data_IF_152828529010
#
_entry.id   IF_152828529010
#
_cell.length_a   1.000
_cell.length_b   1.000
_cell.length_c   1.000
_cell.angle_alpha   90.00
_cell.angle_beta   90.00
_cell.angle_gamma   90.00
#
_symmetry.space_group_name_H-M   'P 1'
#
loop_
_entity.id
_entity.type
_entity.pdbx_description
1 polymer ?
#
# COMPACT_ATOMS: atom_id res chain seq x y z
N UNK A 1 -2.00 -7.21 22.97
CA UNK A 1 -1.69 -6.85 21.88
C UNK A 1 -1.40 -8.81 20.85
N UNK A 2 -2.01 -9.22 20.44
CA UNK A 2 -1.73 -10.70 19.62
C UNK A 2 -1.52 -10.23 18.31
N UNK A 3 -0.47 -10.43 17.67
CA UNK A 3 -0.06 -10.02 15.94
C UNK A 3 -0.20 -11.67 15.75
N UNK A 4 -0.99 -11.83 14.57
CA UNK A 4 -1.62 -12.73 14.26
C UNK A 4 -0.85 -13.08 12.46
N UNK A 5 0.52 -13.26 12.70
CA UNK A 5 0.77 -13.33 11.11
C UNK A 5 0.20 -13.95 10.18
N UNK A 6 -0.71 -13.83 8.93
CA UNK A 6 -1.57 -14.51 8.52
C UNK A 6 -1.10 -14.05 7.33
N UNK A 7 -0.87 -15.38 6.26
CA UNK A 7 -0.83 -15.39 5.44
C UNK A 7 -1.51 -15.11 4.30
N UNK A 8 -1.60 -14.05 3.30
CA UNK A 8 -2.80 -13.25 2.47
C UNK A 8 -2.38 -13.60 1.56
N UNK A 9 -3.22 -14.57 0.84
CA UNK A 9 -3.30 -14.66 -0.77
C UNK A 9 -3.81 -13.91 -1.63
N UNK A 10 -4.42 -13.13 -1.25
CA UNK A 10 -5.28 -12.17 -1.86
C UNK A 10 -5.64 -11.10 -1.04
N UNK A 11 -4.55 -9.90 -1.11
CA UNK A 11 -4.80 -8.95 -0.18
C UNK A 11 -6.06 -7.91 -0.83
N UNK A 12 -6.74 -7.89 -1.99
CA UNK A 12 -7.90 -7.04 -1.92
C UNK A 12 -9.17 -8.34 -1.50
N UNK A 13 -9.38 -9.33 -1.50
CA UNK A 13 -10.03 -9.85 -0.43
C UNK A 13 -10.41 -9.62 1.16
N UNK A 14 -8.41 -9.42 1.50
CA UNK A 14 -8.87 -9.62 2.98
C UNK A 14 -8.81 -7.74 3.46
N UNK A 15 -8.35 -7.14 2.70
CA UNK A 15 -8.13 -5.58 2.70
C UNK A 15 -9.23 -4.18 1.70
N UNK A 16 -9.77 -5.09 0.85
CA UNK A 16 -10.70 -4.31 0.10
C UNK A 16 -9.76 -3.17 -0.75
N UNK A 17 -10.44 -2.57 -1.49
CA UNK A 17 -9.69 -1.69 -2.24
C UNK A 17 -8.74 -0.94 -1.30
N UNK A 18 -7.86 -0.27 -2.31
CA UNK A 18 -6.92 0.19 -1.60
C UNK A 18 -5.46 0.88 -2.00
N UNK A 19 -4.38 0.96 -1.42
CA UNK A 19 -2.97 1.43 -1.76
C UNK A 19 -2.05 0.68 -0.92
N UNK A 20 -1.07 -0.21 -1.69
CA UNK A 20 0.03 -1.46 -0.78
C UNK A 20 1.44 -0.70 -1.48
N UNK A 21 1.99 -0.38 -0.24
CA UNK A 21 3.22 0.01 -0.06
C UNK A 21 4.35 -1.06 0.68
N UNK A 22 5.94 -1.14 0.24
CA UNK A 22 6.48 -1.41 1.57
C UNK A 22 6.53 -0.55 2.58
N UNK A 23 6.75 -1.16 3.94
CA UNK A 23 7.16 -1.00 4.91
C UNK A 23 8.73 -0.21 5.18
N UNK A 24 8.87 0.80 5.20
CA UNK A 24 10.35 1.56 5.66
C UNK A 24 11.09 0.77 6.46
N UNK A 25 11.86 0.79 6.40
CA UNK A 25 13.13 0.24 7.60
C UNK A 25 13.49 1.54 9.01
N UNK A 26 13.00 3.00 7.86
CA UNK A 26 13.48 3.81 8.81
C UNK A 26 11.97 3.81 10.14
N UNK A 27 12.24 3.85 11.08
CA UNK A 27 11.39 4.26 12.19
C UNK A 27 10.86 5.93 11.86
N UNK A 28 11.59 6.55 12.14
CA UNK A 28 11.59 7.83 11.53
C UNK A 28 10.53 8.03 10.15
N UNK A 29 11.03 7.64 9.25
CA UNK A 29 10.09 7.51 7.83
C UNK A 29 8.75 6.89 8.07
N UNK A 30 8.76 5.92 8.64
CA UNK A 30 7.17 5.04 9.14
C UNK A 30 6.57 6.58 10.29
N UNK A 31 6.77 7.12 11.04
CA UNK A 31 6.11 7.31 11.79
C UNK A 31 5.37 9.01 11.26
N UNK A 32 6.72 9.47 10.56
CA UNK A 32 6.06 10.35 9.44
C UNK A 32 4.82 9.86 8.04
N UNK A 33 5.76 9.13 7.86
CA UNK A 33 3.78 8.65 6.81
C UNK A 33 2.73 8.34 7.61
N UNK A 34 2.89 7.62 8.83
CA UNK A 34 1.77 7.33 9.70
C UNK A 34 1.23 8.64 10.29
N UNK A 35 1.41 9.73 10.66
CA UNK A 35 1.09 10.98 10.70
C UNK A 35 0.63 12.13 9.61
N UNK A 36 0.99 11.71 8.86
CA UNK A 36 0.86 12.69 7.53
C UNK A 36 -0.34 11.64 7.01
N UNK A 37 -0.75 9.95 6.69
CA UNK A 37 -1.79 9.43 6.47
C UNK A 37 -3.09 10.03 7.55
N UNK A 38 -2.60 10.42 9.32
CA UNK A 38 -3.98 10.52 9.97
C UNK A 38 -4.07 11.91 9.57
N UNK A 39 -3.32 12.96 9.30
CA UNK A 39 -3.96 13.90 9.05
C UNK A 39 -4.54 13.68 7.87
N UNK A 40 -4.70 13.12 6.76
CA UNK A 40 -5.22 13.34 5.84
C UNK A 40 -6.65 11.64 5.52
N UNK A 41 -7.16 11.69 6.68
CA UNK A 41 -7.73 10.77 6.88
C UNK A 41 -7.55 9.38 6.31
N UNK A 42 -6.69 8.70 5.88
CA UNK A 42 -6.13 7.63 5.65
C UNK A 42 -6.08 6.82 6.18
N UNK A 43 -6.98 5.39 6.57
CA UNK A 43 -6.83 4.15 7.21
C UNK A 43 -5.82 3.40 6.90
N UNK A 44 -4.96 2.93 7.58
CA UNK A 44 -4.13 1.76 7.07
C UNK A 44 -3.69 0.64 8.33
N UNK A 45 -3.72 -0.61 7.57
CA UNK A 45 -3.26 -2.24 8.01
C UNK A 45 -1.64 -2.14 7.84
N UNK A 46 -1.45 -2.92 8.87
CA UNK A 46 -0.32 -3.77 8.46
C UNK A 46 -0.17 -4.86 8.16
N UNK A 47 0.51 -5.56 7.03
CA UNK A 47 0.55 -6.93 6.62
C UNK A 47 2.08 -7.27 6.26
N UNK A 48 1.99 -8.94 6.28
CA UNK A 48 3.15 -9.40 6.12
C UNK A 48 2.61 -10.35 5.51
N UNK A 49 3.86 -10.63 4.05
CA UNK A 49 2.86 -12.28 3.01
C UNK A 49 4.44 -12.50 2.16
N UNK A 50 3.91 -14.03 2.31
CA UNK A 50 5.10 -14.66 2.23
C UNK A 50 5.66 -14.90 0.55
N UNK A 51 6.19 -14.14 -0.38
CA UNK A 51 6.00 -14.16 -1.80
C UNK A 51 6.56 -15.60 -2.10
N UNK A 52 5.52 -16.64 -2.47
CA UNK A 52 5.81 -17.91 -2.40
C UNK A 52 6.69 -18.43 -3.53
N UNK A 53 7.29 -17.65 -4.40
CA UNK A 53 8.27 -18.28 -5.49
C UNK A 53 9.69 -17.87 -4.95
N UNK A 54 9.88 -16.65 -4.55
CA UNK A 54 11.99 -16.89 -3.77
C UNK A 54 11.37 -16.98 -1.87
N UNK A 55 10.38 -16.96 -1.34
CA UNK A 55 9.78 -17.39 -0.15
C UNK A 55 10.79 -16.17 0.82
N UNK A 56 10.04 -15.05 0.35
CA UNK A 56 10.79 -13.70 1.05
C UNK A 56 10.08 -13.34 1.34
N UNK A 57 10.05 -13.27 3.25
CA UNK A 57 8.70 -11.74 3.50
C UNK A 57 8.83 -10.30 3.25
N UNK A 58 7.51 -10.30 2.57
CA UNK A 58 7.05 -8.63 2.44
C UNK A 58 6.42 -8.32 3.58
N UNK A 59 6.91 -6.53 3.62
CA UNK A 59 6.02 -6.51 4.87
C UNK A 59 5.58 -4.97 4.38
N UNK A 60 4.60 -4.68 4.29
CA UNK A 60 3.68 -3.63 3.53
C UNK A 60 3.04 -3.30 4.69
N UNK A 61 2.32 -1.55 4.25
CA UNK A 61 1.14 -1.28 4.22
C UNK A 61 -0.18 -0.73 3.34
N UNK A 62 -1.13 -1.41 4.18
CA UNK A 62 -2.00 -1.19 3.03
C UNK A 62 -3.26 0.10 3.41
N UNK A 63 -3.37 0.97 3.01
CA UNK A 63 -4.22 2.51 2.88
C UNK A 63 -5.33 2.22 2.59
N UNK A 64 -6.50 3.15 2.90
CA UNK A 64 -7.71 3.30 2.48
C UNK A 64 -8.01 4.22 2.80
N UNK A 65 -8.64 5.40 1.66
CA UNK A 65 -9.19 6.68 2.43
C UNK A 65 -10.91 6.69 1.72
N UNK A 66 -11.38 5.69 2.02
CA UNK A 66 -12.94 5.53 2.13
C UNK A 66 -13.53 6.16 0.60
N UNK A 67 -14.32 7.23 0.55
CA UNK A 67 -14.69 7.92 -0.30
C UNK A 67 -14.38 9.04 -0.71
N UNK A 68 -12.98 9.14 -0.94
CA UNK A 68 -12.19 10.33 -0.96
C UNK A 68 -12.46 10.53 -2.90
N UNK A 69 -12.44 11.52 -3.21
CA UNK A 69 -11.65 11.78 -4.70
C UNK A 69 -10.39 10.97 -4.96
N UNK A 70 -10.97 10.42 -5.80
CA UNK A 70 -9.54 9.98 -6.87
C UNK A 70 -8.19 10.89 -6.71
N UNK A 71 -8.26 11.60 -7.95
CA UNK A 71 -7.56 12.72 -7.47
C UNK A 71 -6.63 13.20 -6.25
N UNK A 72 -7.56 13.47 -5.17
CA UNK A 72 -7.15 13.68 -3.99
C UNK A 72 -6.17 12.79 -3.51
N UNK A 73 -6.53 11.32 -3.57
CA UNK A 73 -5.92 10.26 -3.32
C UNK A 73 -4.28 10.11 -4.01
N UNK A 74 -4.20 10.27 -5.29
CA UNK A 74 -3.34 10.31 -6.09
C UNK A 74 -2.28 11.56 -5.55
N UNK A 75 -2.40 12.67 -5.02
CA UNK A 75 -1.91 13.32 -4.81
C UNK A 75 -1.34 13.18 -3.18
N UNK A 76 -2.12 12.59 -2.39
CA UNK A 76 -1.18 11.91 -1.17
C UNK A 76 -0.86 10.80 -1.38
N UNK A 77 -0.95 10.10 -2.55
CA UNK A 77 0.13 8.64 -2.46
C UNK A 77 1.90 9.36 -2.75
N UNK A 78 1.66 10.25 -3.93
CA UNK A 78 2.74 10.67 -4.22
C UNK A 78 3.57 10.87 -3.05
N UNK A 79 2.82 11.88 -2.69
CA UNK A 79 4.12 12.78 -0.94
C UNK A 79 4.36 11.74 -0.56
N UNK A 80 3.12 10.10 0.10
CA UNK A 80 3.64 9.03 0.84
C UNK A 80 4.85 8.18 -0.01
N UNK A 81 4.67 8.14 -1.06
CA UNK A 81 6.46 7.46 -2.04
C UNK A 81 7.31 8.71 -1.74
N UNK A 82 7.51 9.71 -1.74
CA UNK A 82 8.78 11.11 -1.59
C UNK A 82 8.92 10.72 -0.31
N UNK A 83 7.83 10.83 0.81
CA UNK A 83 8.04 10.33 2.11
C UNK A 83 9.50 9.31 2.35
N UNK A 84 8.98 8.36 2.01
CA UNK A 84 9.60 6.90 1.66
C UNK A 84 10.73 6.33 1.05
N UNK A 85 11.12 7.60 0.18
CA UNK A 85 11.65 7.28 -1.62
C UNK A 85 11.84 5.76 -1.95
N UNK A 86 10.24 5.96 -2.11
CA UNK A 86 9.79 5.13 -2.90
C UNK A 86 9.62 5.52 -4.70
N UNK A 87 10.05 4.57 -5.51
CA UNK A 87 9.34 4.79 -7.15
C UNK A 87 8.44 4.65 -7.35
N UNK A 88 7.55 3.97 -6.17
CA UNK A 88 6.23 3.36 -6.61
C UNK A 88 5.33 2.87 -5.91
N UNK A 89 4.17 3.04 -6.16
CA UNK A 89 2.72 2.44 -5.19
C UNK A 89 2.50 1.18 -5.75
N UNK A 90 1.27 0.16 -5.04
CA UNK A 90 0.42 -0.47 -5.78
C UNK A 90 -0.66 -0.02 -5.49
N UNK A 91 -2.38 0.51 -6.35
CA UNK A 91 -3.23 0.44 -6.23
C UNK A 91 -4.23 -0.96 -6.18
N UNK A 92 -5.16 -1.01 -5.57
CA UNK A 92 -6.21 -2.08 -5.67
C UNK A 92 -7.48 -1.49 -5.90
N UNK A 93 -7.98 -2.08 -6.99
CA UNK A 93 -8.97 -2.10 -7.45
C UNK A 93 -9.72 -2.77 -8.23
N UNK A 94 -10.99 -2.93 -7.25
CA UNK A 94 -11.77 -4.44 -8.05
C UNK A 94 -11.57 -5.33 -7.76
N UNK A 95 -10.86 -5.94 -9.33
CA UNK A 95 -9.93 -7.11 -9.66
C UNK A 95 -8.57 -7.01 -10.18
N UNK A 96 -7.88 -6.28 -9.85
CA UNK A 96 -6.59 -5.48 -10.71
C UNK A 96 -6.12 -4.51 -9.58
N UNK A 97 -4.59 -5.01 -9.86
CA UNK A 97 -3.96 -4.28 -9.14
C UNK A 97 -3.17 -3.56 -9.98
N UNK A 98 -2.84 -2.06 -9.96
CA UNK A 98 -2.16 -1.41 -11.07
C UNK A 98 -1.05 -0.87 -9.64
N UNK A 99 -0.24 -0.39 -10.93
CA UNK A 99 1.49 0.09 -10.20
C UNK A 99 0.93 1.35 -10.62
N UNK A 100 2.06 2.21 -10.03
CA UNK A 100 1.64 3.55 -9.95
C UNK A 100 2.92 4.26 -9.62
N UNK A 101 3.98 5.04 -10.12
CA UNK A 101 4.96 5.54 -9.83
C UNK A 101 4.92 6.97 -8.87
N UNK A 102 6.10 7.30 -8.34
CA UNK A 102 5.81 8.66 -7.46
C UNK A 102 5.61 9.73 -8.17
N UNK A 103 5.39 9.99 -9.57
CA UNK A 103 5.30 11.25 -10.71
C UNK A 103 3.52 10.81 -10.67
N UNK A 104 3.20 9.85 -10.57
CA UNK A 104 1.62 9.46 -10.66
C UNK A 104 1.21 8.88 -12.47
N UNK A 105 2.23 8.20 -12.82
CA UNK A 105 2.34 7.85 -14.33
C UNK A 105 2.03 6.03 -13.78
N UNK A 106 0.99 5.98 -14.67
CA UNK A 106 1.24 4.42 -14.89
C UNK A 106 1.81 3.12 -15.29
N UNK A 107 2.71 2.48 -14.44
CA UNK A 107 4.12 1.65 -14.83
C UNK A 107 3.17 0.34 -15.13
N UNK A 108 2.37 -0.13 -14.84
CA UNK A 108 2.33 -2.00 -14.75
C UNK A 108 0.92 -1.86 -14.40
N UNK A 109 0.41 -3.14 -15.10
CA UNK A 109 -1.05 -3.90 -14.17
C UNK A 109 -0.34 -5.36 -13.70
N UNK A 110 -0.86 -5.92 -12.37
CA UNK A 110 -0.79 -7.07 -12.21
C UNK A 110 -2.19 -7.53 -11.61
N UNK A 111 -2.94 -8.40 -12.60
CA UNK A 111 -4.23 -8.56 -11.82
C UNK A 111 -3.84 -10.22 -11.42
N UNK A 112 -4.68 -9.89 -10.30
CA UNK A 112 -5.29 -11.38 -9.30
C UNK A 112 -5.63 -12.37 -10.21
N UNK A 113 -5.03 -12.74 -10.44
CA UNK A 113 -5.52 -14.24 -11.69
C UNK A 113 -5.65 -15.35 -10.22
N UNK A 114 -6.87 -15.59 -10.18
CA UNK A 114 -7.16 -16.64 -9.42
C UNK A 114 -7.12 -17.82 -9.98
#
# INVERSE_FOLDING_TARGET
>A
MQFKLQIINDLLSEFGEGYCIEMPTSKSKLDEVLNFLKENDGKFHFYANLEEKNKKWFHGIHINFGEKEWGEIETIMSKVCKILDLNSYCALDHSQSIVIDADNDLVGWVCFDN
#
